data_IF_778775470765
#
_entry.id   IF_778775470765
#
_cell.length_a   1.000
_cell.length_b   1.000
_cell.length_c   1.000
_cell.angle_alpha   90.00
_cell.angle_beta   90.00
_cell.angle_gamma   90.00
#
_symmetry.space_group_name_H-M   'P 1'
#
loop_
_entity.id
_entity.type
_entity.pdbx_description
1 polymer ?
#
# COMPACT_ATOMS: atom_id res chain seq x y z
N UNK A 1 -8.91 12.40 -4.05
CA UNK A 1 -8.64 10.92 -4.36
C UNK A 1 -8.91 9.82 -3.62
N UNK A 2 -9.60 9.59 -2.26
CA UNK A 2 -9.76 8.97 -1.47
C UNK A 2 -10.70 7.64 -1.74
N UNK A 3 -11.27 7.42 -3.10
CA UNK A 3 -12.30 6.39 -3.43
C UNK A 3 -11.52 6.06 -5.23
N UNK A 4 -10.31 6.39 -5.64
CA UNK A 4 -9.79 5.72 -6.65
C UNK A 4 -10.35 3.94 -6.23
N UNK A 5 -9.73 3.56 -5.40
CA UNK A 5 -10.09 2.32 -5.11
C UNK A 5 -11.49 1.78 -5.63
N UNK A 6 -12.37 2.47 -5.40
CA UNK A 6 -13.47 2.08 -5.60
C UNK A 6 -14.26 2.06 -6.97
N UNK A 7 -13.35 3.06 -7.68
CA UNK A 7 -13.46 3.39 -8.71
C UNK A 7 -13.10 2.35 -9.57
N UNK A 8 -11.83 2.09 -9.80
CA UNK A 8 -11.20 0.94 -10.39
C UNK A 8 -11.51 -0.51 -9.95
N UNK A 9 -12.04 -0.63 -8.74
CA UNK A 9 -13.18 -2.15 -8.02
C UNK A 9 -14.37 -2.02 -9.42
N UNK A 10 -14.73 -1.30 -10.30
CA UNK A 10 -15.57 -0.91 -10.66
C UNK A 10 -15.51 -0.43 -12.95
N UNK A 11 -14.17 -0.60 -12.64
CA UNK A 11 -13.55 -0.63 -14.05
C UNK A 11 -14.20 -1.18 -15.12
N UNK A 12 -14.19 -2.42 -15.23
CA UNK A 12 -14.91 -3.36 -15.78
C UNK A 12 -16.60 -3.66 -15.58
N UNK A 13 -17.08 -2.23 -15.42
CA UNK A 13 -18.69 -2.65 -15.03
C UNK A 13 -19.32 -2.98 -16.39
N UNK A 14 -20.61 -3.67 -16.75
CA UNK A 14 -21.12 -4.15 -17.90
C UNK A 14 -21.85 -3.20 -18.51
N UNK A 15 -22.23 -1.86 -17.26
CA UNK A 15 -23.28 -1.05 -17.53
C UNK A 15 -22.33 -0.24 -18.17
N UNK A 16 -22.61 -0.17 -19.80
CA UNK A 16 -21.90 0.50 -20.73
C UNK A 16 -21.77 2.42 -20.24
N UNK A 17 -22.87 2.75 -20.34
CA UNK A 17 -23.06 4.31 -19.80
C UNK A 17 -22.12 4.43 -18.74
N UNK A 18 -22.20 3.74 -17.62
CA UNK A 18 -21.56 4.25 -16.56
C UNK A 18 -20.14 3.61 -16.29
N UNK A 19 -19.80 2.67 -17.39
CA UNK A 19 -18.20 2.11 -18.14
C UNK A 19 -17.53 3.41 -18.85
N UNK A 20 -18.47 3.96 -19.12
CA UNK A 20 -17.60 4.94 -19.99
C UNK A 20 -17.57 6.42 -19.07
N UNK A 21 -18.33 6.93 -18.11
CA UNK A 21 -17.86 7.88 -17.49
C UNK A 21 -17.00 7.25 -16.48
N UNK A 22 -16.99 6.71 -15.75
CA UNK A 22 -16.07 5.73 -15.09
C UNK A 22 -14.73 5.76 -15.79
N UNK A 23 -14.20 5.61 -17.05
CA UNK A 23 -13.32 5.41 -17.98
C UNK A 23 -12.47 6.60 -18.24
N UNK A 24 -13.45 7.74 -18.50
CA UNK A 24 -13.71 9.26 -18.47
C UNK A 24 -13.00 10.04 -17.40
N UNK A 25 -13.68 9.82 -16.52
CA UNK A 25 -12.99 10.08 -14.83
C UNK A 25 -11.48 9.86 -14.57
N UNK A 26 -11.22 8.09 -14.62
CA UNK A 26 -10.02 7.64 -14.78
C UNK A 26 -8.85 8.33 -15.29
N UNK A 27 -9.18 8.72 -16.83
CA UNK A 27 -8.48 9.17 -17.84
C UNK A 27 -8.55 10.86 -17.70
N UNK A 28 -9.30 11.69 -17.12
CA UNK A 28 -8.92 13.31 -16.60
C UNK A 28 -8.59 13.18 -15.34
N UNK A 29 -8.25 12.48 -14.33
CA UNK A 29 -7.58 12.57 -12.74
C UNK A 29 -6.33 11.62 -13.47
N UNK A 30 -6.03 10.67 -14.71
CA UNK A 30 -4.49 10.70 -14.77
C UNK A 30 -4.31 11.65 -15.65
N UNK A 31 -4.51 12.69 -15.94
CA UNK A 31 -4.07 13.84 -16.47
C UNK A 31 -3.55 14.49 -15.80
N UNK A 32 -3.90 15.28 -14.21
CA UNK A 32 -3.86 15.93 -13.43
C UNK A 32 -2.96 15.53 -12.56
N UNK A 33 -3.44 13.86 -12.04
CA UNK A 33 -2.63 13.20 -10.79
C UNK A 33 -2.04 11.46 -10.49
N UNK A 34 -1.16 11.39 -11.83
CA UNK A 34 -0.96 10.07 -12.58
C UNK A 34 -0.56 9.18 -11.51
N UNK A 35 0.65 10.14 -10.41
CA UNK A 35 1.04 9.48 -9.39
C UNK A 35 -0.75 8.51 -8.46
N UNK A 36 -1.12 9.38 -8.45
CA UNK A 36 -2.61 8.61 -7.28
C UNK A 36 -3.08 7.39 -8.20
N UNK A 37 -2.86 7.08 -9.33
CA UNK A 37 -3.72 6.22 -10.44
C UNK A 37 -2.64 4.58 -10.82
N UNK A 38 -1.48 5.33 -10.25
CA UNK A 38 -0.58 4.39 -11.35
C UNK A 38 -0.32 2.82 -10.71
N UNK A 39 -0.27 2.90 -8.73
CA UNK A 39 -0.10 1.84 -8.83
C UNK A 39 -1.72 1.08 -8.47
N UNK A 40 -3.18 1.54 -8.14
CA UNK A 40 -3.97 0.89 -8.88
C UNK A 40 -4.66 0.31 -9.92
N UNK A 41 -4.32 0.96 -10.91
CA UNK A 41 -4.41 0.82 -12.36
C UNK A 41 -2.86 -0.43 -12.70
N UNK A 42 -1.78 -0.15 -12.17
CA UNK A 42 -0.62 -1.39 -12.67
C UNK A 42 -1.26 -2.80 -12.25
N UNK A 43 -2.21 -3.12 -10.87
CA UNK A 43 -3.00 -3.64 -10.33
C UNK A 43 -4.02 -4.72 -11.33
N UNK A 44 -4.72 -3.67 -11.31
CA UNK A 44 -5.53 -3.86 -12.96
C UNK A 44 -5.21 -4.42 -13.93
N UNK A 45 -4.65 -3.82 -14.52
CA UNK A 45 -3.65 -4.61 -15.39
C UNK A 45 -2.96 -5.53 -15.69
N UNK A 46 -3.49 -6.31 -14.42
CA UNK A 46 -2.44 -7.65 -13.99
C UNK A 46 -3.64 -9.07 -13.83
N UNK A 47 -4.54 -8.19 -13.84
CA UNK A 47 -5.65 -8.82 -13.75
C UNK A 47 -6.13 -10.09 -14.54
N UNK A 48 -6.78 -11.03 -13.88
CA UNK A 48 -6.94 -12.11 -14.93
C UNK A 48 -7.99 -12.07 -15.67
N UNK A 49 -9.16 -11.67 -15.58
CA UNK A 49 -10.52 -10.83 -16.37
C UNK A 49 -9.59 -10.19 -17.12
N UNK A 50 -10.70 -10.45 -18.20
CA UNK A 50 -9.99 -9.69 -19.78
C UNK A 50 -10.80 -8.53 -19.80
N UNK A 51 -12.08 -8.56 -19.38
CA UNK A 51 -12.58 -6.92 -19.24
C UNK A 51 -11.88 -6.01 -18.55
N UNK A 52 -11.54 -6.38 -17.36
CA UNK A 52 -10.54 -5.54 -16.23
C UNK A 52 -9.41 -5.42 -16.94
N UNK A 53 -8.88 -6.16 -17.29
CA UNK A 53 -6.92 -6.38 -17.76
C UNK A 53 -7.32 -5.18 -19.07
N UNK A 54 -8.28 -5.21 -19.95
CA UNK A 54 -8.28 -4.49 -21.29
C UNK A 54 -9.16 -3.19 -20.88
N UNK A 55 -9.54 -2.80 -20.01
CA UNK A 55 -9.99 -0.95 -19.70
C UNK A 55 -8.97 -0.90 -18.71
N UNK A 56 -8.22 -1.47 -17.56
CA UNK A 56 -7.07 -0.97 -17.45
C UNK A 56 -5.90 -0.59 -18.39
N UNK A 57 -5.42 -1.40 -19.11
CA UNK A 57 -4.64 -1.15 -20.07
C UNK A 57 -4.80 0.53 -21.21
N UNK A 58 -5.82 0.13 -21.27
CA UNK A 58 -6.65 1.06 -22.31
C UNK A 58 -6.46 2.65 -21.31
N UNK A 59 -6.47 2.54 -20.13
CA UNK A 59 -6.49 3.75 -19.22
C UNK A 59 -4.57 4.18 -19.09
N UNK A 60 -4.06 3.11 -18.63
CA UNK A 60 -2.60 3.53 -18.74
C UNK A 60 -2.25 4.06 -20.11
N UNK A 61 -2.50 2.99 -21.20
CA UNK A 61 -2.04 3.74 -22.54
C UNK A 61 -2.19 4.97 -22.89
N UNK A 62 -3.69 5.73 -22.32
CA UNK A 62 -3.95 6.90 -22.26
C UNK A 62 -3.36 7.90 -21.51
N UNK A 63 -2.58 7.53 -20.59
CA UNK A 63 -2.05 8.24 -19.26
C UNK A 63 -0.57 7.90 -20.44
N UNK A 64 0.37 7.26 -20.82
CA UNK A 64 1.55 7.39 -21.56
C UNK A 64 1.47 8.88 -22.51
N UNK A 65 0.49 9.31 -22.97
CA UNK A 65 0.44 10.50 -24.06
C UNK A 65 0.95 11.48 -22.84
N UNK A 66 0.89 11.43 -21.98
CA UNK A 66 1.31 12.67 -21.02
C UNK A 66 1.90 12.53 -20.01
N UNK A 67 2.36 10.99 -19.44
CA UNK A 67 3.37 10.41 -18.41
C UNK A 67 4.06 9.35 -18.75
N UNK A 68 4.65 8.76 -19.82
CA UNK A 68 5.28 7.50 -20.96
C UNK A 68 6.55 7.09 -19.65
N UNK A 69 6.92 8.10 -18.77
CA UNK A 69 8.32 7.71 -18.55
C UNK A 69 7.88 7.01 -16.98
N UNK A 70 6.71 7.93 -16.67
CA UNK A 70 6.36 7.28 -14.56
C UNK A 70 5.56 6.38 -15.00
N UNK A 71 4.51 6.21 -16.32
CA UNK A 71 3.58 4.42 -16.44
C UNK A 71 4.88 3.27 -16.96
N UNK A 72 5.92 3.80 -17.67
CA UNK A 72 7.05 2.58 -17.76
C UNK A 72 7.83 2.07 -16.52
N UNK A 73 8.18 3.09 -15.50
CA UNK A 73 8.77 2.81 -14.56
C UNK A 73 7.73 1.77 -13.61
N UNK A 74 6.38 2.51 -13.32
CA UNK A 74 5.55 1.38 -12.66
C UNK A 74 5.50 0.01 -12.96
N UNK A 75 5.44 -0.11 -14.54
CA UNK A 75 5.17 -1.53 -15.15
C UNK A 75 6.92 -2.28 -14.85
N UNK A 76 7.53 -1.56 -14.92
CA UNK A 76 9.15 -2.46 -15.01
C UNK A 76 9.32 -2.74 -13.37
N UNK A 77 8.36 -2.13 -12.24
CA UNK A 77 8.80 -2.27 -10.70
C UNK A 77 8.37 -3.85 -9.93
N UNK A 78 8.10 -4.00 -10.94
CA UNK A 78 8.07 -5.86 -10.39
C UNK A 78 8.92 -6.42 -10.66
N UNK A 79 9.91 -5.66 -11.18
CA UNK A 79 11.51 -7.01 -11.98
C UNK A 79 12.59 -7.30 -10.64
N UNK A 80 13.37 -8.00 -11.18
CA UNK A 80 14.63 -7.57 -10.40
C UNK A 80 15.78 -6.53 -10.66
N UNK A 81 15.51 -5.83 -11.60
CA UNK A 81 16.14 -4.10 -12.22
C UNK A 81 16.07 -3.13 -11.09
N UNK A 82 15.15 -3.61 -10.42
CA UNK A 82 14.88 -2.30 -9.40
C UNK A 82 15.97 -2.19 -8.30
N UNK A 83 16.67 -2.89 -8.37
CA UNK A 83 17.81 -2.90 -7.56
C UNK A 83 19.01 -1.68 -8.31
N UNK A 84 18.78 -1.37 -9.53
CA UNK A 84 19.84 -0.88 -10.30
C UNK A 84 18.91 0.93 -10.68
N UNK A 85 17.86 0.92 -10.21
CA UNK A 85 17.05 1.91 -10.76
C UNK A 85 17.49 3.00 -9.86
N UNK A 86 17.83 4.13 -10.42
CA UNK A 86 17.83 5.33 -9.01
C UNK A 86 17.26 6.74 -9.85
N UNK A 87 17.05 7.97 -9.05
CA UNK A 87 15.79 9.01 -9.22
C UNK A 87 15.05 8.92 -10.30
N UNK A 88 14.67 7.83 -9.39
CA UNK A 88 12.73 7.91 -10.35
C UNK A 88 11.36 8.66 -10.43
N UNK A 89 10.78 8.65 -11.40
CA UNK A 89 9.83 10.14 -11.06
C UNK A 89 8.56 9.62 -10.64
N UNK A 90 8.23 8.16 -10.31
CA UNK A 90 7.53 7.30 -9.48
C UNK A 90 7.44 7.93 -7.98
N UNK A 91 6.25 8.37 -7.43
CA UNK A 91 6.78 8.90 -6.11
C UNK A 91 6.67 7.21 -5.08
N UNK A 92 7.43 7.65 -3.78
CA UNK A 92 7.74 6.65 -2.94
C UNK A 92 5.79 5.90 -2.16
N UNK A 93 5.69 4.95 -2.55
CA UNK A 93 4.50 4.46 -2.37
C UNK A 93 3.66 4.90 -0.83
N UNK A 94 2.50 4.96 -1.62
CA UNK A 94 1.39 5.71 -0.18
C UNK A 94 1.83 7.07 0.23
N UNK A 95 2.83 7.57 -0.43
CA UNK A 95 2.88 9.18 0.24
C UNK A 95 2.95 10.45 -0.89
N UNK A 96 2.01 10.27 -1.91
CA UNK A 96 1.77 10.79 -2.77
C UNK A 96 0.00 11.69 -2.03
N UNK A 97 0.39 12.89 -1.89
CA UNK A 97 -0.54 14.13 -1.82
C UNK A 97 -0.91 15.08 -2.43
N UNK A 98 -2.10 15.15 -3.18
CA UNK A 98 -2.31 16.38 -4.16
C UNK A 98 -1.53 17.63 -3.69
N UNK A 99 -1.54 18.12 -2.38
CA UNK A 99 -1.39 19.39 -1.58
C UNK A 99 0.33 19.44 -1.45
N UNK A 100 0.81 18.52 -1.51
CA UNK A 100 2.24 18.45 -0.78
C UNK A 100 3.22 18.16 -2.47
N UNK A 101 4.17 18.37 -2.06
CA UNK A 101 5.32 17.95 -3.15
C UNK A 101 5.41 16.70 -3.21
N UNK A 102 5.65 15.75 -4.24
CA UNK A 102 5.63 14.61 -4.47
C UNK A 102 6.91 14.01 -3.94
N UNK A 103 7.22 13.57 -3.01
CA UNK A 103 8.76 12.45 -2.56
C UNK A 103 8.87 11.15 -3.75
N UNK A 104 9.57 11.98 -4.96
CA UNK A 104 9.59 10.72 -5.47
C UNK A 104 10.69 9.63 -4.76
N UNK A 105 11.03 8.18 -5.63
CA UNK A 105 11.87 6.96 -5.33
C UNK A 105 13.14 7.39 -5.53
N UNK A 106 13.79 8.03 -4.58
CA UNK A 106 15.65 8.00 -5.04
C UNK A 106 15.99 6.68 -5.47
N UNK A 107 16.07 6.11 -4.59
CA UNK A 107 16.82 4.52 -4.44
C UNK A 107 16.23 3.52 -3.76
N UNK A 108 16.70 2.02 -4.24
CA UNK A 108 16.01 0.88 -3.04
C UNK A 108 17.04 0.74 -2.29
N UNK A 109 17.16 -0.10 -1.52
CA UNK A 109 18.07 -0.20 -0.77
C UNK A 109 18.30 -1.80 -0.94
N UNK A 110 19.74 -2.42 -0.98
CA UNK A 110 20.41 -3.22 -1.73
C UNK A 110 19.93 -4.69 -1.19
N UNK A 111 19.85 -4.67 0.23
CA UNK A 111 19.93 -6.19 1.53
C UNK A 111 18.18 -5.88 1.72
N UNK A 112 17.81 -6.98 2.15
CA UNK A 112 16.49 -7.37 2.05
C UNK A 112 16.27 -7.99 3.63
N UNK A 113 16.02 -7.36 4.65
CA UNK A 113 16.08 -8.40 5.86
C UNK A 113 14.37 -9.04 5.69
N UNK A 114 15.00 -10.55 6.41
CA UNK A 114 13.91 -11.45 6.13
C UNK A 114 12.93 -11.24 7.03
N UNK A 115 12.11 -11.30 7.25
CA UNK A 115 11.52 -11.58 8.60
C UNK A 115 10.82 -12.96 8.77
N UNK A 116 11.41 -13.50 10.16
CA UNK A 116 11.54 -15.13 10.22
C UNK A 116 10.04 -15.53 10.95
N UNK A 117 9.41 -15.34 10.05
CA UNK A 117 7.48 -15.79 10.64
C UNK A 117 7.26 -16.75 9.48
N UNK A 118 5.94 -17.39 9.30
CA UNK A 118 5.30 -18.72 8.44
C UNK A 118 5.45 -17.91 6.85
N UNK A 119 4.99 -16.75 7.02
CA UNK A 119 5.18 -15.99 5.45
C UNK A 119 6.68 -15.29 4.87
N UNK A 120 7.51 -15.17 5.52
CA UNK A 120 9.20 -15.29 5.70
C UNK A 120 8.99 -13.60 4.68
N UNK A 121 8.31 -12.28 5.26
CA UNK A 121 7.74 -11.48 4.64
C UNK A 121 9.40 -10.51 4.75
N UNK A 122 9.48 -9.66 3.56
CA UNK A 122 11.02 -9.15 3.19
C UNK A 122 10.67 -7.31 3.78
N UNK A 123 11.63 -7.15 5.05
CA UNK A 123 11.70 -5.69 5.07
C UNK A 123 12.06 -4.95 3.80
N UNK A 124 11.65 -3.90 3.10
CA UNK A 124 12.24 -3.35 2.38
C UNK A 124 12.19 -1.83 2.25
N UNK A 125 13.66 -1.13 2.43
CA UNK A 125 14.07 0.18 2.71
C UNK A 125 13.94 0.90 1.53
N UNK A 126 13.16 1.94 1.38
CA UNK A 126 13.07 3.10 -0.28
C UNK A 126 13.61 4.52 0.69
N UNK A 127 14.85 4.64 -0.18
CA UNK A 127 15.40 6.20 -0.09
C UNK A 127 14.58 7.28 -0.61
N UNK A 128 13.70 8.03 -0.16
CA UNK A 128 12.73 9.10 -0.35
C UNK A 128 13.74 10.59 -1.01
N UNK A 129 13.44 11.18 -2.07
CA UNK A 129 14.21 12.84 -2.88
C UNK A 129 14.32 13.26 -1.85
N UNK A 130 13.28 13.45 -0.60
CA UNK A 130 13.69 14.00 0.84
C UNK A 130 14.85 14.02 1.88
N UNK A 131 15.47 12.88 1.19
CA UNK A 131 16.64 12.21 1.93
C UNK A 131 16.02 11.04 3.26
N UNK A 132 15.07 11.28 2.91
CA UNK A 132 14.81 10.32 4.35
C UNK A 132 14.12 8.65 3.62
N UNK A 133 14.48 7.72 4.90
CA UNK A 133 14.14 6.32 4.61
C UNK A 133 12.65 5.68 4.78
N UNK A 134 12.01 5.34 3.82
CA UNK A 134 10.50 4.74 3.79
C UNK A 134 10.46 2.86 3.83
N UNK A 135 10.19 3.00 5.38
CA UNK A 135 10.30 1.14 5.38
C UNK A 135 8.94 0.58 5.32
N UNK A 136 8.82 -0.90 4.38
CA UNK A 136 8.10 -1.76 4.40
C UNK A 136 8.27 -2.93 4.40
N UNK A 137 6.70 -3.57 4.37
CA UNK A 137 7.16 -5.00 4.80
C UNK A 137 6.30 -5.38 3.24
N UNK A 138 7.12 -5.90 2.40
CA UNK A 138 6.94 -6.57 1.47
C UNK A 138 6.14 -8.25 1.43
N UNK A 139 5.16 -8.30 1.59
CA UNK A 139 4.07 -9.65 1.56
C UNK A 139 4.13 -9.87 0.39
N UNK A 140 3.81 -11.30 0.11
CA UNK A 140 3.70 -12.16 -1.05
C UNK A 140 3.20 -13.45 -0.31
N UNK A 141 2.49 -13.63 -1.28
CA UNK A 141 0.86 -14.79 -1.31
C UNK A 141 0.03 -14.32 -0.18
N UNK A 142 0.35 -13.51 -0.65
CA UNK A 142 -1.22 -12.47 0.50
C UNK A 142 -1.74 -11.43 -0.46
N UNK A 143 -3.17 -11.31 -0.59
CA UNK A 143 -4.17 -10.35 -1.19
C UNK A 143 -4.84 -8.78 -0.05
N UNK A 144 -3.51 -8.11 -0.33
CA UNK A 144 -3.54 -6.68 0.62
C UNK A 144 -4.51 -5.65 0.14
N UNK A 145 -5.77 -6.26 -0.93
CA UNK A 145 -6.88 -5.30 -1.33
C UNK A 145 -7.39 -5.15 -0.14
N UNK A 146 -8.08 -6.60 0.94
CA UNK A 146 -8.51 -6.15 1.75
C UNK A 146 -7.73 -5.25 3.25
N UNK A 147 -7.09 -5.12 3.34
CA UNK A 147 -6.04 -4.39 4.64
C UNK A 147 -6.13 -2.89 3.56
N UNK A 148 -6.15 -2.47 2.34
CA UNK A 148 -5.99 -1.25 2.13
C UNK A 148 -7.71 -0.75 2.11
N UNK A 149 -8.85 -1.61 2.38
CA UNK A 149 -10.14 -1.43 2.98
C UNK A 149 -10.55 -0.61 3.89
N UNK A 150 -10.08 -1.28 5.00
CA UNK A 150 -9.85 -1.50 6.26
C UNK A 150 -8.90 -0.36 6.73
N UNK A 151 -7.87 0.16 6.03
CA UNK A 151 -7.44 1.29 6.00
C UNK A 151 -7.78 2.46 5.68
N UNK A 152 -8.71 2.54 5.03
CA UNK A 152 -9.79 3.25 4.31
C UNK A 152 -11.02 3.55 5.19
N UNK A 153 -11.82 2.52 5.76
CA UNK A 153 -12.45 2.95 6.97
C UNK A 153 -12.12 2.89 8.01
N UNK A 154 -11.07 2.64 8.44
CA UNK A 154 -10.48 3.77 9.87
C UNK A 154 -10.07 4.89 9.57
N UNK A 155 -9.75 5.39 7.99
CA UNK A 155 -9.57 7.07 8.03
C UNK A 155 -10.82 7.28 8.08
N UNK A 156 -12.21 7.00 7.63
CA UNK A 156 -13.17 7.46 7.92
C UNK A 156 -13.64 8.08 9.05
N UNK A 157 -13.23 6.57 10.42
CA UNK A 157 -13.52 6.13 11.40
C UNK A 157 -12.77 7.82 11.94
N UNK A 158 -11.56 7.59 11.81
CA UNK A 158 -10.68 9.16 12.44
C UNK A 158 -11.59 10.50 11.93
N UNK A 159 -12.25 10.38 11.03
CA UNK A 159 -12.86 11.49 10.60
C UNK A 159 -13.99 11.68 11.55
N UNK A 160 -14.50 11.00 11.82
CA UNK A 160 -15.65 11.03 12.34
C UNK A 160 -15.33 11.31 13.87
N UNK A 161 -14.49 10.26 14.72
CA UNK A 161 -13.76 10.45 15.80
C UNK A 161 -13.18 12.35 16.24
N UNK A 162 -12.83 13.07 15.04
CA UNK A 162 -12.36 13.96 15.33
C UNK A 162 -13.68 15.13 15.18
N UNK A 163 -14.98 14.52 14.41
CA UNK A 163 -15.81 15.69 14.42
C UNK A 163 -16.85 15.75 15.28
N UNK A 164 -16.29 14.68 16.19
CA UNK A 164 -17.15 14.97 17.79
C UNK A 164 -16.49 15.63 18.78
N UNK A 165 -16.41 16.45 19.13
CA UNK A 165 -16.08 17.33 20.30
C UNK A 165 -15.50 16.49 21.50
N UNK A 166 -16.53 15.16 22.22
CA UNK A 166 -16.16 14.69 23.13
C UNK A 166 -15.02 13.86 22.78
N UNK A 167 -15.22 12.96 21.48
CA UNK A 167 -14.07 11.75 21.17
C UNK A 167 -12.77 12.90 20.97
N UNK A 168 -12.73 14.20 20.42
CA UNK A 168 -11.45 15.20 19.73
C UNK A 168 -10.64 15.50 21.15
N UNK A 169 -12.05 16.00 22.29
CA UNK A 169 -10.78 16.43 23.43
C UNK A 169 -10.17 15.30 24.35
N UNK A 170 -10.51 13.67 23.52
CA UNK A 170 -9.86 12.46 24.37
C UNK A 170 -8.97 11.97 23.09
N UNK A 171 -8.72 13.14 22.43
CA UNK A 171 -7.46 12.37 21.24
C UNK A 171 -7.37 11.39 20.92
N UNK A 172 -9.09 10.52 20.27
CA UNK A 172 -8.94 9.49 20.07
C UNK A 172 -8.74 9.29 18.22
N UNK A 173 -7.87 8.07 18.34
CA UNK A 173 -7.62 8.12 16.63
C UNK A 173 -7.07 6.58 16.98
N UNK A 174 -7.43 6.04 15.66
CA UNK A 174 -6.85 4.69 15.01
C UNK A 174 -5.80 4.94 14.45
N UNK A 175 -4.70 4.19 14.66
CA UNK A 175 -3.25 4.36 14.03
C UNK A 175 -3.45 3.88 13.03
N UNK A 176 -3.15 4.39 11.41
CA UNK A 176 -3.25 3.97 10.27
C UNK A 176 -1.82 3.43 9.72
N UNK A 177 -1.70 2.53 9.21
CA UNK A 177 -0.09 2.46 7.99
C UNK A 177 -0.70 2.35 6.34
N UNK A 178 0.00 2.58 5.53
CA UNK A 178 0.22 2.40 4.21
C UNK A 178 -0.08 0.93 3.99
N UNK A 179 -0.83 0.81 3.10
CA UNK A 179 -0.75 -0.35 2.28
C UNK A 179 -1.10 -0.27 0.99
N UNK A 180 -0.30 -0.82 0.25
CA UNK A 180 -0.07 -0.47 -1.53
C UNK A 180 -0.29 -2.10 -2.29
N UNK A 181 -1.28 -2.41 -2.96
CA UNK A 181 -1.10 -3.57 -3.14
C UNK A 181 -0.34 -3.39 -4.69
N UNK A 182 0.02 -4.52 -4.99
CA UNK A 182 1.29 -4.89 -6.36
C UNK A 182 0.65 -5.62 -7.54
N UNK A 183 -0.07 -6.65 -6.87
CA UNK A 183 -0.31 -7.43 -7.95
C UNK A 183 -2.13 -8.25 -6.89
N UNK A 184 -2.80 -9.22 -7.08
CA UNK A 184 -3.26 -9.95 -6.49
C UNK A 184 -3.01 -10.72 -5.41
N UNK A 185 -1.70 -10.77 -5.22
CA UNK A 185 -1.07 -12.08 -4.40
C UNK A 185 0.47 -11.10 -3.70
N UNK A 186 0.25 -9.86 -3.75
CA UNK A 186 1.62 -9.49 -3.00
C UNK A 186 1.13 -8.13 -3.03
N UNK A 187 1.89 -6.96 -2.02
CA UNK A 187 1.64 -5.91 -1.71
C UNK A 187 2.87 -5.28 -0.77
N UNK A 188 2.55 -3.67 -0.53
CA UNK A 188 3.42 -3.22 0.91
C UNK A 188 2.64 -2.88 1.34
N UNK A 189 3.10 -3.19 3.06
CA UNK A 189 2.90 -2.14 4.27
C UNK A 189 3.74 -1.97 5.03
N UNK A 190 2.97 -0.73 4.84
CA UNK A 190 4.04 0.66 5.69
C UNK A 190 4.77 -0.06 6.75
N UNK A 191 6.00 0.32 7.05
CA UNK A 191 5.99 -0.05 8.39
C UNK A 191 6.19 0.92 9.75
N UNK A 192 5.44 0.36 10.88
CA UNK A 192 5.06 1.05 11.74
C UNK A 192 6.26 1.60 12.71
N UNK A 193 7.32 2.58 13.39
CA UNK A 193 8.20 2.48 13.75
C UNK A 193 7.72 2.59 15.24
N UNK A 194 8.48 1.96 16.23
CA UNK A 194 8.78 1.91 17.70
C UNK A 194 7.68 1.34 18.30
N UNK A 195 7.51 -0.27 17.34
CA UNK A 195 6.32 -0.67 17.81
C UNK A 195 6.87 -2.69 17.56
N UNK A 196 6.08 -2.94 18.96
CA UNK A 196 6.46 -4.58 19.32
C UNK A 196 5.09 -5.17 18.92
N UNK A 197 4.77 -6.13 18.96
CA UNK A 197 3.41 -7.59 19.11
C UNK A 197 3.85 -7.51 20.17
N UNK A 198 2.26 -7.80 20.87
CA UNK A 198 2.14 -8.20 21.98
C UNK A 198 2.77 -9.32 22.98
N UNK A 199 3.14 -10.43 22.24
CA UNK A 199 4.08 -11.55 22.31
C UNK A 199 5.03 -11.30 22.07
N UNK A 200 5.66 -10.93 21.65
CA UNK A 200 7.21 -10.09 21.43
C UNK A 200 7.11 -9.46 22.85
N UNK A 201 6.92 -8.42 23.85
CA UNK A 201 6.81 -7.64 24.36
C UNK A 201 6.35 -8.89 25.89
N UNK A 202 5.67 -9.92 26.08
CA UNK A 202 5.31 -10.87 26.84
C UNK A 202 6.47 -11.89 26.88
N UNK A 203 7.36 -12.58 25.42
CA UNK A 203 7.96 -13.19 25.86
C UNK A 203 9.29 -12.69 26.18
N UNK A 204 10.21 -12.00 25.75
CA UNK A 204 11.10 -11.07 26.48
C UNK A 204 10.67 -10.76 27.98
N UNK A 205 9.65 -10.11 28.44
CA UNK A 205 9.32 -10.04 29.28
C UNK A 205 9.59 -11.68 30.55
N UNK A 206 8.92 -12.36 30.31
CA UNK A 206 8.78 -13.61 30.93
C UNK A 206 10.20 -14.07 30.47
N UNK A 207 10.93 -14.12 29.73
CA UNK A 207 12.93 -14.85 29.61
C UNK A 207 13.40 -13.95 30.42
N UNK A 208 12.90 -12.79 30.48
CA UNK A 208 14.15 -11.66 32.04
C UNK A 208 13.61 -12.18 32.96
N UNK A 209 12.27 -12.40 33.49
CA UNK A 209 11.99 -12.98 34.73
C UNK A 209 11.59 -14.60 34.75
N UNK A 210 12.64 -15.13 34.08
CA UNK A 210 12.44 -16.35 33.90
C UNK A 210 11.10 -17.65 34.04
N UNK A 211 10.52 -16.72 33.94
CA UNK A 211 8.92 -17.29 33.86
C UNK A 211 9.02 -18.02 32.57
N UNK A 212 7.93 -19.44 31.96
CA UNK A 212 7.70 -20.39 31.50
C UNK A 212 6.70 -19.73 30.30
N UNK A 213 7.64 -19.08 29.42
CA UNK A 213 6.33 -19.06 28.28
C UNK A 213 5.03 -19.36 28.30
N UNK A 214 4.75 -20.60 28.55
CA UNK A 214 3.61 -21.67 28.03
C UNK A 214 2.78 -22.00 29.28
N UNK A 215 3.29 -21.22 30.68
CA UNK A 215 3.07 -21.72 31.76
C UNK A 215 1.49 -22.06 31.78
N UNK A 216 0.51 -20.92 31.33
CA UNK A 216 -1.17 -21.43 31.40
C UNK A 216 -1.10 -22.73 30.79
N UNK A 217 -0.96 -22.88 29.69
CA UNK A 217 -0.83 -23.88 28.92
C UNK A 217 -0.91 -25.50 29.53
N UNK A 218 0.50 -25.29 30.09
CA UNK A 218 0.58 -26.26 30.71
C UNK A 218 -0.44 -26.73 32.00
N UNK A 219 -0.50 -25.74 32.55
CA UNK A 219 -1.19 -25.95 33.80
C UNK A 219 -2.70 -26.40 33.29
N UNK A 220 -3.31 -25.91 32.46
CA UNK A 220 -4.54 -26.89 31.50
C UNK A 220 -4.15 -28.21 31.26
N UNK A 221 -3.08 -28.25 30.48
CA UNK A 221 -3.10 -29.66 30.57
C UNK A 221 -2.78 -30.63 32.15
N UNK A 222 -2.94 -30.27 32.74
CA UNK A 222 -2.82 -31.15 34.48
C UNK A 222 -3.97 -31.35 34.70
#
# INVERSE_FOLDING_TARGET
MEVIPQLIARIDTPRALVGRLIHQLLTDIGRYHPQALIYPLTVASKSTTTARHNAANKILKNMCEHCNTLVQQAIMYVSPKLLMCRDLELAVPGTYDPNQSIIRIQSIAASLQVITSKQRPRKLTIMGSNGHEFMFLLKGHEDLRQDERVMQLFGLVNTLLANDPASLRKNLSIQRYAVIPLSTNSGLIGWVPHCDTLHALIRDYREKKKILLNIEHRIMLR
#
